data_IF_936248336685
#
_entry.id   IF_936248336685
#
_cell.length_a   1.000
_cell.length_b   1.000
_cell.length_c   1.000
_cell.angle_alpha   90.00
_cell.angle_beta   90.00
_cell.angle_gamma   90.00
#
_symmetry.space_group_name_H-M   'P 1'
#
loop_
_entity.id
_entity.type
_entity.pdbx_description
1 polymer ?
#
# COMPACT_ATOMS: atom_id res chain seq x y z
N UNK A 1 22.21 21.73 12.31
CA UNK A 1 21.17 21.85 11.25
C UNK A 1 21.95 22.65 10.14
N UNK A 2 21.87 21.57 8.89
CA UNK A 2 23.15 22.35 7.98
C UNK A 2 21.91 23.01 6.98
N UNK A 3 22.21 23.92 5.83
CA UNK A 3 21.17 24.08 4.64
C UNK A 3 20.56 22.63 3.59
N UNK A 4 21.62 21.87 3.82
CA UNK A 4 20.67 20.74 3.42
C UNK A 4 19.66 19.89 4.34
N UNK A 5 19.61 20.15 5.31
CA UNK A 5 18.36 20.00 6.40
C UNK A 5 17.14 20.54 6.24
N UNK A 6 17.30 22.18 5.34
CA UNK A 6 16.00 23.13 5.66
C UNK A 6 15.78 22.52 4.30
N UNK A 7 16.37 22.20 3.32
CA UNK A 7 16.18 21.96 1.90
C UNK A 7 15.54 20.27 1.69
N UNK A 8 15.73 19.63 2.60
CA UNK A 8 15.17 18.34 2.92
C UNK A 8 13.61 18.98 3.78
N UNK A 9 13.17 19.39 4.40
CA UNK A 9 11.90 19.94 4.99
C UNK A 9 11.73 20.45 3.55
N UNK A 10 11.60 21.53 3.20
CA UNK A 10 10.76 22.29 2.23
C UNK A 10 10.59 21.07 1.62
N UNK A 11 11.58 20.48 0.72
CA UNK A 11 11.31 19.26 0.03
C UNK A 11 9.89 18.35 0.61
N UNK A 12 10.51 17.86 1.84
CA UNK A 12 9.50 16.62 2.62
C UNK A 12 7.62 17.55 2.41
N UNK A 13 7.64 18.98 2.71
CA UNK A 13 6.44 19.58 2.55
C UNK A 13 6.09 19.67 1.22
N UNK A 14 6.78 20.22 0.06
CA UNK A 14 6.45 19.98 -0.98
C UNK A 14 5.85 18.85 -1.96
N UNK A 15 6.54 17.80 -1.14
CA UNK A 15 5.74 16.10 -1.75
C UNK A 15 4.77 15.90 -0.57
N UNK A 16 4.46 15.97 0.31
CA UNK A 16 2.96 15.75 1.05
C UNK A 16 2.12 17.02 0.20
N UNK A 17 2.19 18.18 -0.16
CA UNK A 17 1.34 19.02 -0.90
C UNK A 17 1.16 18.97 -2.09
N UNK A 18 1.91 18.08 -3.11
CA UNK A 18 1.75 17.58 -4.20
C UNK A 18 0.74 15.99 -4.19
N UNK A 19 0.81 15.27 -2.39
CA UNK A 19 0.39 14.20 -2.47
C UNK A 19 -1.32 14.54 -2.11
N UNK A 20 -1.71 15.56 -1.09
CA UNK A 20 -3.08 16.57 -1.16
C UNK A 20 -3.35 16.63 -2.43
N UNK A 21 -2.39 17.49 -3.14
CA UNK A 21 -3.17 18.32 -4.56
C UNK A 21 -3.38 16.72 -5.35
N UNK A 22 -3.08 15.45 -5.43
CA UNK A 22 -3.22 14.12 -6.10
C UNK A 22 -2.70 14.31 -7.28
N UNK A 23 -1.16 15.09 -7.41
CA UNK A 23 -0.42 15.01 -8.29
C UNK A 23 0.81 13.83 -8.11
N UNK A 24 1.71 13.99 -9.70
CA UNK A 24 2.70 12.65 -8.97
C UNK A 24 3.72 13.91 -8.47
N UNK A 25 4.57 12.88 -7.62
CA UNK A 25 4.76 13.12 -6.32
C UNK A 25 6.40 12.54 -6.81
N UNK A 26 6.56 12.27 -8.14
CA UNK A 26 8.33 11.38 -8.36
C UNK A 26 9.05 12.69 -8.87
N UNK A 27 8.70 13.95 -9.70
CA UNK A 27 9.58 14.97 -10.00
C UNK A 27 9.49 15.75 -8.42
N UNK A 28 8.94 16.09 -7.56
CA UNK A 28 9.64 16.64 -6.53
C UNK A 28 10.23 16.28 -5.90
N UNK A 29 10.17 14.53 -5.73
CA UNK A 29 11.06 13.34 -4.91
C UNK A 29 12.57 13.84 -5.75
N UNK A 30 12.46 13.37 -7.09
CA UNK A 30 13.60 13.92 -7.77
C UNK A 30 14.74 15.34 -7.91
N UNK A 31 13.27 16.51 -7.75
CA UNK A 31 14.20 17.50 -7.98
C UNK A 31 14.60 17.66 -6.65
N UNK A 32 14.71 17.29 -5.14
CA UNK A 32 14.60 17.13 -4.07
C UNK A 32 15.63 16.67 -4.00
N UNK A 33 16.22 15.87 -4.27
CA UNK A 33 16.98 14.60 -4.31
C UNK A 33 18.17 14.95 -4.51
N UNK A 34 18.04 15.65 -6.26
CA UNK A 34 19.54 16.47 -6.35
C UNK A 34 19.62 17.78 -6.33
N UNK A 35 18.48 18.74 -5.83
CA UNK A 35 18.85 19.78 -4.85
C UNK A 35 19.92 19.71 -3.45
N UNK A 36 19.29 18.34 -3.03
CA UNK A 36 20.59 18.31 -1.57
C UNK A 36 22.24 17.73 -2.09
N UNK A 37 22.02 16.79 -3.31
CA UNK A 37 23.01 16.69 -3.78
C UNK A 37 24.29 17.21 -4.04
N UNK A 38 23.67 18.58 -4.46
CA UNK A 38 24.06 19.74 -5.59
C UNK A 38 24.80 20.52 -4.62
N UNK A 39 24.14 20.89 -2.83
CA UNK A 39 24.50 21.85 -2.59
C UNK A 39 25.22 20.90 -1.07
N UNK A 40 25.79 19.72 -0.96
CA UNK A 40 25.93 18.79 0.13
C UNK A 40 27.64 18.55 -0.99
N UNK A 41 27.66 18.36 -2.15
CA UNK A 41 28.85 18.19 -3.10
C UNK A 41 29.29 19.06 -3.88
N UNK A 42 28.59 20.53 -4.57
CA UNK A 42 29.37 21.31 -5.04
C UNK A 42 29.30 21.26 -6.61
N UNK A 43 28.84 20.23 -6.79
CA UNK A 43 29.47 19.74 -8.67
C UNK A 43 28.10 18.97 -9.08
N UNK A 44 28.17 19.01 -10.53
CA UNK A 44 26.80 18.44 -11.24
C UNK A 44 26.91 16.98 -10.85
N UNK A 45 27.96 16.88 -11.40
CA UNK A 45 27.94 14.99 -11.28
C UNK A 45 27.85 14.15 -10.17
N UNK A 46 28.37 14.31 -9.08
CA UNK A 46 28.13 13.82 -8.00
C UNK A 46 26.77 13.88 -7.30
N UNK A 47 25.56 14.68 -7.75
CA UNK A 47 24.47 15.48 -7.86
C UNK A 47 23.68 14.16 -8.51
N UNK A 48 24.22 13.94 -9.81
CA UNK A 48 23.07 13.46 -10.40
C UNK A 48 23.24 11.60 -9.84
N UNK A 49 24.58 11.38 -9.36
CA UNK A 49 24.69 10.17 -8.88
C UNK A 49 24.56 10.22 -7.24
N UNK A 50 23.93 10.99 -6.98
CA UNK A 50 23.04 11.12 -5.45
C UNK A 50 21.51 10.65 -5.68
N UNK A 51 21.00 11.26 -7.15
CA UNK A 51 19.81 10.15 -7.60
C UNK A 51 19.62 8.62 -7.42
N UNK A 52 21.03 8.38 -8.20
CA UNK A 52 21.03 6.76 -8.80
C UNK A 52 21.08 6.18 -7.23
N UNK A 53 22.31 6.50 -6.45
CA UNK A 53 22.25 6.27 -4.96
C UNK A 53 21.03 5.89 -4.00
N UNK A 54 20.05 7.18 -4.04
CA UNK A 54 19.07 7.11 -3.51
C UNK A 54 18.33 5.78 -3.73
N UNK A 55 17.77 5.92 -5.04
CA UNK A 55 17.56 4.79 -5.61
C UNK A 55 17.90 3.20 -5.20
N UNK A 56 19.00 3.06 -5.63
CA UNK A 56 19.64 1.72 -4.89
C UNK A 56 19.66 1.31 -3.24
N UNK A 57 19.61 2.80 -2.67
CA UNK A 57 19.06 2.24 -1.11
C UNK A 57 17.62 2.18 -0.64
N UNK A 58 16.94 2.87 -1.62
CA UNK A 58 15.39 2.25 -1.60
C UNK A 58 15.29 1.08 -1.57
N UNK A 59 15.97 0.76 -3.20
CA UNK A 59 15.48 -0.65 -3.44
C UNK A 59 16.62 -2.02 -2.06
N UNK A 60 17.58 -1.45 -1.63
CA UNK A 60 17.84 -2.37 -0.71
C UNK A 60 16.76 -2.60 0.24
N UNK A 61 15.99 -1.17 0.98
CA UNK A 61 15.18 -1.13 2.25
C UNK A 61 13.61 -1.98 1.76
N UNK A 62 13.53 -1.44 0.16
CA UNK A 62 12.18 -2.26 0.19
C UNK A 62 11.97 -3.47 -0.72
N UNK A 63 12.87 -3.94 -1.26
CA UNK A 63 13.15 -5.18 -1.97
C UNK A 63 12.96 -6.33 -1.37
N UNK A 64 12.87 -6.49 -0.30
CA UNK A 64 12.76 -7.69 0.47
C UNK A 64 10.88 -7.63 0.80
N UNK A 65 10.40 -6.48 0.88
CA UNK A 65 9.21 -6.43 0.77
C UNK A 65 8.44 -6.83 -0.46
N UNK A 66 9.09 -6.24 -1.48
CA UNK A 66 8.76 -6.55 -3.10
C UNK A 66 8.80 -7.82 -3.16
N UNK A 67 9.90 -9.04 -2.82
CA UNK A 67 9.53 -10.17 -2.66
C UNK A 67 8.94 -11.03 -2.33
N UNK A 68 8.46 -10.54 -0.71
CA UNK A 68 7.69 -11.27 0.11
C UNK A 68 6.04 -10.98 -1.03
N UNK A 69 6.06 -10.16 -1.04
CA UNK A 69 4.54 -9.36 -2.12
C UNK A 69 4.63 -9.96 -3.90
N UNK A 70 5.84 -10.56 -4.07
CA UNK A 70 5.60 -11.00 -5.07
C UNK A 70 5.50 -12.31 -4.83
N UNK A 71 5.72 -12.82 -4.27
CA UNK A 71 5.55 -14.49 -3.77
C UNK A 71 4.14 -14.56 -2.90
N UNK A 72 3.16 -13.95 -2.41
CA UNK A 72 2.46 -13.74 -1.84
C UNK A 72 0.93 -13.76 -3.07
N UNK A 73 1.46 -12.73 -4.57
CA UNK A 73 0.56 -12.62 -5.32
C UNK A 73 0.47 -13.97 -6.19
N UNK A 74 2.12 -14.44 -6.06
CA UNK A 74 1.93 -16.47 -6.77
C UNK A 74 1.29 -16.77 -6.09
N UNK A 75 1.22 -16.91 -4.69
CA UNK A 75 0.56 -18.09 -3.65
C UNK A 75 -1.16 -17.71 -4.65
N UNK A 76 -1.57 -16.55 -4.04
CA UNK A 76 -3.13 -15.93 -4.37
C UNK A 76 -3.14 -16.50 -6.14
N UNK A 77 -2.46 -16.29 -7.20
CA UNK A 77 -2.66 -16.58 -8.85
C UNK A 77 -2.72 -18.33 -8.69
N UNK A 78 -1.90 -19.24 -7.79
CA UNK A 78 -2.12 -20.34 -7.74
C UNK A 78 -3.29 -20.89 -7.07
N UNK A 79 -3.58 -20.25 -6.14
CA UNK A 79 -5.17 -20.59 -4.75
C UNK A 79 -6.21 -20.48 -6.50
N UNK A 80 -5.85 -19.20 -7.00
CA UNK A 80 -7.74 -18.69 -7.82
C UNK A 80 -7.28 -19.49 -9.51
N UNK A 81 -6.55 -20.21 -9.93
CA UNK A 81 -6.76 -21.24 -10.71
C UNK A 81 -7.44 -22.86 -10.40
N UNK A 82 -7.34 -23.13 -9.09
CA UNK A 82 -8.21 -24.19 -7.83
C UNK A 82 -9.67 -23.69 -8.14
N UNK A 83 -9.67 -22.28 -8.22
CA UNK A 83 -11.03 -21.99 -7.86
C UNK A 83 -11.13 -21.67 -6.51
N UNK A 84 -9.54 -22.25 -5.36
CA UNK A 84 -9.59 -22.21 -3.89
C UNK A 84 -10.50 -20.99 -3.50
N UNK A 85 -10.09 -19.30 -3.82
CA UNK A 85 -9.77 -18.70 -3.78
C UNK A 85 -11.54 -17.94 -3.46
N UNK A 86 -12.05 -18.95 -4.48
CA UNK A 86 -13.79 -18.26 -4.46
C UNK A 86 -14.85 -19.23 -3.56
N UNK A 87 -14.10 -20.48 -3.49
CA UNK A 87 -14.18 -21.04 -2.24
C UNK A 87 -14.28 -20.46 -0.52
N UNK A 88 -12.84 -19.81 -0.50
CA UNK A 88 -12.72 -19.23 0.52
C UNK A 88 -13.58 -18.38 1.13
N UNK A 89 -14.85 -17.46 0.10
CA UNK A 89 -15.38 -16.26 0.64
C UNK A 89 -16.89 -16.75 -0.19
N UNK A 90 -17.23 -17.86 -0.51
CA UNK A 90 -18.43 -18.92 -0.60
C UNK A 90 -18.88 -18.84 0.90
N UNK A 91 -18.90 -19.22 2.33
CA UNK A 91 -19.17 -19.27 3.34
C UNK A 91 -19.85 -17.57 3.52
N UNK A 92 -18.92 -16.35 3.07
CA UNK A 92 -19.30 -15.01 3.58
C UNK A 92 -20.55 -14.52 2.98
N UNK A 93 -20.75 -15.25 1.85
CA UNK A 93 -21.97 -15.07 0.95
C UNK A 93 -23.15 -15.10 1.41
N UNK A 94 -23.12 -16.13 2.74
CA UNK A 94 -24.49 -16.08 3.43
C UNK A 94 -24.46 -15.36 4.39
N UNK A 95 -24.36 -14.30 5.11
CA UNK A 95 -24.38 -13.55 6.10
C UNK A 95 -25.03 -12.00 5.38
N UNK A 96 -24.65 -11.99 3.60
CA UNK A 96 -25.29 -10.82 3.10
C UNK A 96 -26.27 -10.96 2.78
N UNK A 97 -27.37 -10.44 3.97
CA UNK A 97 -28.63 -10.30 4.14
C UNK A 97 -29.12 -8.65 4.15
N UNK A 98 -28.56 -7.92 4.66
CA UNK A 98 -28.75 -6.26 4.95
C UNK A 98 -27.42 -5.48 4.51
N UNK A 99 -27.70 -4.74 4.16
CA UNK A 99 -26.59 -3.23 3.72
C UNK A 99 -25.37 -3.28 4.94
N UNK A 100 -26.08 -2.92 6.21
CA UNK A 100 -25.17 -3.20 7.27
C UNK A 100 -23.87 -4.26 7.49
N UNK A 101 -25.16 -5.64 7.56
CA UNK A 101 -24.76 -6.32 7.88
C UNK A 101 -23.14 -6.71 6.76
N UNK A 102 -23.89 -6.55 5.30
CA UNK A 102 -22.69 -6.58 4.12
C UNK A 102 -21.52 -5.71 4.33
N UNK A 103 -21.85 -4.28 5.02
CA UNK A 103 -21.02 -3.78 5.08
C UNK A 103 -19.68 -4.27 6.03
N UNK A 104 -20.52 -4.42 7.34
CA UNK A 104 -19.19 -5.15 8.29
C UNK A 104 -18.39 -6.51 7.70
N UNK A 105 -19.58 -7.68 7.16
CA UNK A 105 -18.86 -8.63 6.37
C UNK A 105 -17.72 -8.45 5.86
N UNK A 106 -17.79 -7.42 4.68
CA UNK A 106 -16.38 -6.72 3.70
C UNK A 106 -15.56 -6.52 4.57
N UNK A 107 -15.55 -5.34 5.78
CA UNK A 107 -15.16 -5.15 6.53
C UNK A 107 -13.85 -6.19 6.75
N UNK A 108 -14.62 -7.19 7.43
CA UNK A 108 -14.14 -7.81 8.96
C UNK A 108 -12.95 -9.26 7.46
N UNK A 109 -13.77 -9.13 6.74
CA UNK A 109 -13.66 -10.52 5.04
C UNK A 109 -11.92 -9.81 4.98
N UNK A 110 -12.19 -8.55 4.33
CA UNK A 110 -10.74 -7.51 3.46
C UNK A 110 -10.02 -7.43 4.83
N UNK A 111 -9.91 -7.20 6.52
CA UNK A 111 -8.94 -7.00 7.20
C UNK A 111 -8.23 -8.79 7.25
N UNK A 112 -9.02 -9.48 7.23
CA UNK A 112 -8.50 -10.86 7.42
C UNK A 112 -7.83 -11.55 6.72
N UNK A 113 -8.55 -11.15 5.46
CA UNK A 113 -7.61 -11.80 4.46
C UNK A 113 -6.41 -11.17 3.73
N UNK A 114 -6.59 -9.73 4.06
CA UNK A 114 -5.13 -8.53 3.78
C UNK A 114 -4.54 -8.87 4.46
N UNK A 115 -4.25 -9.02 6.03
CA UNK A 115 -3.73 -9.14 7.14
C UNK A 115 -2.36 -10.72 6.73
N UNK A 116 -3.25 -12.02 5.99
CA UNK A 116 -2.41 -13.17 5.59
C UNK A 116 -2.03 -12.99 4.28
N UNK A 117 -2.72 -12.23 3.39
CA UNK A 117 -2.47 -12.05 2.03
C UNK A 117 -2.01 -10.85 1.30
N UNK A 118 -1.26 -10.16 1.80
CA UNK A 118 -1.35 -8.42 1.75
C UNK A 118 -2.02 -8.22 1.22
N UNK A 119 -2.48 -6.81 1.71
CA UNK A 119 -3.55 -6.28 0.39
C UNK A 119 -4.05 -5.72 -1.00
N UNK A 120 -2.61 -5.41 -1.14
CA UNK A 120 -2.73 -5.28 -2.94
C UNK A 120 -3.31 -6.26 -3.69
N UNK A 121 -2.86 -7.63 -3.21
CA UNK A 121 -3.57 -8.49 -4.07
C UNK A 121 -4.82 -9.28 -3.51
N UNK A 122 -5.03 -8.93 -2.04
CA UNK A 122 -6.70 -9.72 -1.49
C UNK A 122 -7.67 -8.62 -1.56
N UNK A 123 -7.24 -7.11 -2.17
CA UNK A 123 -8.52 -6.41 -2.16
C UNK A 123 -9.26 -6.43 -3.37
N UNK A 124 -8.69 -6.85 -4.75
CA UNK A 124 -9.05 -7.17 -5.93
C UNK A 124 -10.26 -8.32 -5.82
N UNK A 125 -9.74 -9.32 -5.31
CA UNK A 125 -10.37 -10.57 -4.94
C UNK A 125 -11.69 -10.28 -4.19
N UNK A 126 -11.61 -9.93 -3.19
CA UNK A 126 -12.79 -9.49 -2.23
C UNK A 126 -13.89 -8.66 -3.52
N UNK A 127 -12.88 -7.35 -3.53
CA UNK A 127 -13.96 -6.45 -4.64
C UNK A 127 -14.81 -7.42 -5.80
N UNK A 128 -14.18 -8.11 -6.56
CA UNK A 128 -14.82 -9.23 -8.05
C UNK A 128 -16.05 -10.31 -7.06
N UNK A 129 -15.80 -10.58 -5.71
CA UNK A 129 -16.51 -11.51 -5.50
C UNK A 129 -17.54 -11.54 -4.16
N UNK A 130 -17.59 -10.35 -3.62
CA UNK A 130 -18.28 -10.29 -2.50
C UNK A 130 -18.79 -8.58 -2.54
N UNK A 131 -18.11 -7.53 -3.16
CA UNK A 131 -19.04 -6.18 -3.32
C UNK A 131 -20.24 -6.69 -4.30
N UNK A 132 -20.23 -7.42 -5.69
CA UNK A 132 -21.05 -7.20 -6.25
C UNK A 132 -22.56 -8.14 -5.25
N UNK A 133 -22.36 -8.82 -4.41
CA UNK A 133 -23.19 -9.40 -3.49
C UNK A 133 -23.96 -8.91 -2.57
N UNK A 134 -22.76 -7.80 -1.64
CA UNK A 134 -23.70 -6.76 -1.14
C UNK A 134 -24.03 -5.95 -1.63
N UNK A 135 -24.38 -5.32 -3.08
CA UNK A 135 -24.69 -4.45 -3.83
C UNK A 135 -26.13 -4.78 -4.12
N UNK A 136 -26.55 -6.58 -4.18
CA UNK A 136 -27.39 -6.83 -4.51
C UNK A 136 -27.96 -7.03 -3.21
N UNK A 137 -27.55 -7.26 -2.17
CA UNK A 137 -28.29 -6.91 -0.63
C UNK A 137 -28.44 -5.45 -0.28
N UNK A 138 -28.66 -4.43 -1.55
CA UNK A 138 -28.44 -3.20 -1.07
C UNK A 138 -27.35 -2.34 -0.22
N UNK A 139 -25.89 -2.76 -0.32
CA UNK A 139 -24.99 -1.69 0.25
C UNK A 139 -24.78 -0.69 -1.49
N UNK A 140 -24.77 0.56 -1.11
CA UNK A 140 -24.42 1.32 -1.95
C UNK A 140 -22.77 1.13 -2.42
N UNK A 141 -22.45 0.93 -3.67
CA UNK A 141 -21.08 0.69 -4.63
C UNK A 141 -20.21 1.04 -3.78
N UNK A 142 -20.13 2.63 -3.11
CA UNK A 142 -19.36 3.65 -3.00
C UNK A 142 -19.35 2.98 -1.67
N UNK A 143 -20.18 2.44 -0.53
CA UNK A 143 -20.03 1.96 0.96
C UNK A 143 -18.97 0.82 0.43
N UNK A 144 -18.98 -0.09 -0.39
CA UNK A 144 -18.44 -1.42 -0.59
C UNK A 144 -16.88 -0.80 -0.64
N UNK A 145 -17.04 0.09 -1.45
CA UNK A 145 -15.05 0.20 -1.82
C UNK A 145 -14.42 1.04 -0.75
N UNK A 146 -15.36 1.92 0.07
CA UNK A 146 -14.78 2.27 1.48
C UNK A 146 -14.55 1.53 2.02
N UNK A 147 -15.31 0.39 2.82
CA UNK A 147 -15.02 -1.03 3.22
C UNK A 147 -13.51 -1.58 3.24
N UNK A 148 -13.45 -1.77 1.92
CA UNK A 148 -12.32 -2.19 1.79
C UNK A 148 -10.98 -1.79 1.65
N UNK A 149 -10.85 -0.31 1.49
CA UNK A 149 -9.88 0.76 1.35
C UNK A 149 -10.22 0.65 2.49
N UNK A 150 -10.62 0.97 3.51
CA UNK A 150 -10.30 1.26 4.85
C UNK A 150 -9.70 -0.04 5.96
N UNK A 151 -10.04 -0.70 5.14
CA UNK A 151 -9.83 -2.52 5.92
C UNK A 151 -8.89 -2.99 5.55
N UNK A 152 -8.23 -3.06 4.22
CA UNK A 152 -7.33 -3.06 3.40
C UNK A 152 -6.03 -2.28 3.68
N UNK A 153 -6.30 -1.33 3.19
CA UNK A 153 -4.60 -0.36 3.07
C UNK A 153 -4.86 0.39 3.72
N UNK A 154 -5.70 0.62 5.10
CA UNK A 154 -5.86 1.36 6.23
C UNK A 154 -5.64 0.36 7.76
N UNK A 155 -6.29 -0.27 7.87
CA UNK A 155 -5.91 -1.02 8.75
C UNK A 155 -5.00 -2.29 8.44
N UNK A 156 -5.03 -2.99 7.52
CA UNK A 156 -3.97 -4.42 7.64
C UNK A 156 -2.68 -3.83 6.89
N UNK A 157 -2.53 -2.54 6.36
CA UNK A 157 -1.09 -2.26 6.09
C UNK A 157 -0.57 -1.30 7.51
N UNK A 158 -1.44 -0.92 8.10
CA UNK A 158 -0.89 -0.15 9.50
C UNK A 158 -0.84 -0.88 10.63
N UNK A 159 -1.12 -2.21 10.45
CA UNK A 159 -1.03 -3.91 11.40
C UNK A 159 0.39 -4.29 11.53
N UNK A 160 -0.17 -4.94 9.87
CA UNK A 160 1.18 -5.67 9.56
C UNK A 160 1.86 -6.51 10.35
N UNK A 161 0.83 -7.42 11.44
CA UNK A 161 1.20 -8.60 12.45
C UNK A 161 1.58 -10.12 11.88
N UNK A 162 1.40 -10.36 10.54
CA UNK A 162 1.73 -11.21 10.10
C UNK A 162 2.75 -11.48 9.18
N UNK A 163 2.44 -10.68 7.90
CA UNK A 163 3.90 -10.19 7.49
C UNK A 163 5.07 -9.62 7.35
N UNK A 164 4.81 -8.23 8.36
CA UNK A 164 5.31 -7.65 9.01
C UNK A 164 6.13 -6.71 8.17
N UNK A 165 6.25 -6.88 6.91
CA UNK A 165 6.97 -5.93 5.78
C UNK A 165 6.56 -4.46 6.63
N UNK A 166 5.71 -3.78 6.61
CA UNK A 166 5.29 -2.34 6.64
C UNK A 166 5.94 -2.06 8.24
N UNK A 167 5.82 -2.73 8.95
CA UNK A 167 6.23 -2.57 10.28
C UNK A 167 7.59 -2.72 10.60
N UNK A 168 8.55 -3.41 9.97
CA UNK A 168 9.81 -3.35 9.91
C UNK A 168 10.00 -1.93 9.08
N UNK A 169 9.98 -1.64 8.33
CA UNK A 169 10.26 -0.52 7.75
C UNK A 169 10.36 0.66 8.65
N UNK A 170 9.01 0.07 9.30
CA UNK A 170 8.70 1.65 10.22
C UNK A 170 9.58 1.57 11.39
N UNK A 171 9.95 0.54 11.62
CA UNK A 171 10.72 0.08 13.07
C UNK A 171 12.33 0.89 12.67
N UNK A 172 12.80 0.21 11.26
CA UNK A 172 14.23 0.32 11.21
C UNK A 172 13.80 1.98 11.29
N UNK A 173 13.19 2.50 10.62
CA UNK A 173 13.21 3.85 10.36
C UNK A 173 13.15 5.05 11.36
N UNK A 174 12.72 4.24 12.29
CA UNK A 174 12.61 4.87 14.12
C UNK A 174 13.40 5.15 15.06
N UNK A 175 14.39 4.20 14.92
CA UNK A 175 16.11 4.14 15.66
C UNK A 175 17.09 3.17 14.82
#
# INVERSE_FOLDING_TARGET
>A
MTLAHWIYALGTIVVVLTMILRRNVVIPCIVSTFLIGLIFHGSLVPAVQALFNACMAALGELGSIFVIIGLMYAMLQSLSVTGADELLVAPLKRFMVSPLISYITIVVATYVISVFFWPTPAVPLIGALLVPIAVKAGLPPMAGAVAIALAGQGMALSGDIVIQGANNLSAKSAG
#
